data_IF_553741175506
#
_entry.id   IF_553741175506
#
_cell.length_a   1.000
_cell.length_b   1.000
_cell.length_c   1.000
_cell.angle_alpha   90.00
_cell.angle_beta   90.00
_cell.angle_gamma   90.00
#
_symmetry.space_group_name_H-M   'P 1'
#
loop_
_entity.id
_entity.type
_entity.pdbx_description
1 polymer ?
#
# COMPACT_ATOMS: atom_id res chain seq x y z
N UNK A 1 7.28 32.07 -16.06
CA UNK A 1 6.99 30.80 -15.98
C UNK A 1 8.13 29.81 -15.44
N UNK A 2 7.60 29.42 -14.52
CA UNK A 2 8.42 28.20 -13.89
C UNK A 2 8.68 27.20 -14.13
N UNK A 3 9.61 26.71 -14.72
CA UNK A 3 10.09 25.33 -15.31
C UNK A 3 9.66 24.32 -14.18
N UNK A 4 8.98 23.40 -14.67
CA UNK A 4 8.56 22.35 -13.56
C UNK A 4 8.86 21.22 -13.92
N UNK A 5 9.90 20.66 -13.11
CA UNK A 5 10.93 19.52 -13.24
C UNK A 5 10.94 18.47 -12.68
N UNK A 6 10.01 17.35 -13.51
CA UNK A 6 9.27 16.11 -13.32
C UNK A 6 10.50 15.33 -12.85
N UNK A 7 11.15 15.22 -11.44
CA UNK A 7 12.17 14.36 -10.91
C UNK A 7 11.42 13.04 -10.68
N UNK A 8 11.37 11.71 -11.73
CA UNK A 8 11.17 10.38 -10.86
C UNK A 8 12.32 9.96 -10.62
N UNK A 9 11.81 9.43 -9.36
CA UNK A 9 12.76 8.94 -8.53
C UNK A 9 13.65 7.59 -9.19
N UNK A 10 12.94 6.86 -10.04
CA UNK A 10 13.59 5.73 -10.46
C UNK A 10 14.61 6.25 -11.30
N UNK A 11 14.22 6.99 -12.29
CA UNK A 11 15.57 7.51 -12.48
C UNK A 11 16.47 8.96 -12.44
N UNK A 12 16.35 8.99 -11.11
CA UNK A 12 17.29 9.97 -10.53
C UNK A 12 18.20 8.72 -9.36
N UNK A 13 17.61 7.85 -9.47
CA UNK A 13 18.77 6.92 -9.24
C UNK A 13 18.86 6.03 -9.70
N UNK A 14 19.17 5.68 -11.12
CA UNK A 14 19.27 4.84 -12.20
C UNK A 14 18.75 3.10 -11.63
N UNK A 15 17.65 3.40 -11.23
CA UNK A 15 16.77 2.07 -10.93
C UNK A 15 15.89 1.86 -11.79
N UNK A 16 15.51 0.83 -12.13
CA UNK A 16 14.41 0.59 -13.18
C UNK A 16 13.04 0.91 -11.88
N UNK A 17 11.55 0.92 -13.14
CA UNK A 17 10.53 1.18 -12.45
C UNK A 17 10.34 -0.09 -12.21
N UNK A 18 9.17 -0.13 -10.98
CA UNK A 18 8.41 -1.25 -10.61
C UNK A 18 7.29 -1.75 -12.66
N UNK A 19 7.93 -3.66 -12.41
CA UNK A 19 7.18 -3.76 -13.35
C UNK A 19 5.63 -4.06 -13.25
N UNK A 20 4.74 -3.33 -14.05
CA UNK A 20 3.24 -3.10 -13.80
C UNK A 20 2.50 -4.35 -14.16
N UNK A 21 3.48 -5.57 -15.23
CA UNK A 21 2.68 -6.83 -15.13
C UNK A 21 2.73 -7.53 -13.43
N UNK A 22 3.81 -7.18 -13.04
CA UNK A 22 4.08 -8.28 -11.88
C UNK A 22 3.52 -7.42 -10.46
N UNK A 23 3.02 -5.95 -10.46
CA UNK A 23 2.53 -5.60 -9.42
C UNK A 23 0.82 -5.56 -8.88
N UNK A 24 0.27 -5.78 -7.97
CA UNK A 24 -0.94 -6.19 -6.91
C UNK A 24 -1.79 -4.75 -7.25
N UNK A 25 -2.75 -5.73 -8.62
CA UNK A 25 -3.56 -4.34 -8.44
C UNK A 25 -4.80 -4.44 -7.69
N UNK A 26 -4.68 -4.85 -6.27
CA UNK A 26 -5.79 -4.50 -5.04
C UNK A 26 -5.41 -2.60 -4.45
N UNK A 27 -6.27 -2.72 -3.17
CA UNK A 27 -5.94 -1.55 -2.64
C UNK A 27 -4.70 -1.29 -2.33
N UNK A 28 -3.79 -1.57 -2.13
CA UNK A 28 -2.02 -1.38 -1.90
C UNK A 28 -1.35 -0.75 -3.13
N UNK A 29 -1.92 -1.09 -4.45
CA UNK A 29 -1.58 -0.27 -5.41
C UNK A 29 0.02 -1.01 -5.80
N UNK A 30 0.58 -2.68 -5.32
CA UNK A 30 1.71 -2.89 -5.34
C UNK A 30 2.74 -2.18 -4.21
N UNK A 31 2.19 -1.43 -3.29
CA UNK A 31 3.05 -1.90 -2.01
C UNK A 31 2.99 -2.47 -0.93
N UNK A 32 2.12 -3.47 -1.35
CA UNK A 32 1.73 -4.60 -0.18
C UNK A 32 1.10 -3.82 0.89
N UNK A 33 0.68 -2.59 1.47
CA UNK A 33 -0.32 -2.23 2.60
C UNK A 33 -0.52 -1.11 1.76
N UNK A 34 -1.94 -1.03 2.28
CA UNK A 34 -2.58 0.23 2.22
C UNK A 34 -2.94 1.14 3.29
N UNK A 35 -3.12 2.31 3.78
CA UNK A 35 -3.90 3.02 5.19
C UNK A 35 -5.38 2.84 4.80
N UNK A 36 -5.64 2.78 6.29
CA UNK A 36 -7.11 3.11 6.70
C UNK A 36 -7.11 3.59 7.76
N UNK A 37 -8.37 4.46 8.00
CA UNK A 37 -8.97 5.50 8.84
C UNK A 37 -9.66 4.90 9.88
N UNK A 38 -9.82 4.78 10.74
CA UNK A 38 -10.74 3.84 11.76
C UNK A 38 -12.15 4.10 11.66
N UNK A 39 -12.05 5.82 11.38
CA UNK A 39 -13.77 6.03 10.79
C UNK A 39 -14.56 5.48 9.07
N UNK A 40 -13.06 4.70 8.85
CA UNK A 40 -14.01 4.56 7.62
C UNK A 40 -15.37 3.28 7.51
N UNK A 41 -16.64 3.72 7.09
CA UNK A 41 -17.33 3.19 6.79
C UNK A 41 -17.90 2.36 5.88
N UNK A 42 -16.81 1.62 5.14
CA UNK A 42 -16.80 0.86 4.23
C UNK A 42 -16.17 0.02 4.40
N UNK A 43 -15.15 -0.46 5.92
CA UNK A 43 -14.22 -1.29 5.82
C UNK A 43 -15.05 -2.52 6.27
N UNK A 44 -14.47 -3.55 5.56
CA UNK A 44 -14.72 -5.09 5.51
C UNK A 44 -14.77 -5.67 7.46
N UNK A 45 -15.07 -6.24 7.59
CA UNK A 45 -14.48 -7.01 8.86
C UNK A 45 -13.19 -7.17 9.26
N UNK A 46 -12.51 -8.03 7.87
CA UNK A 46 -10.99 -8.43 7.97
C UNK A 46 -10.35 -6.84 8.07
N UNK A 47 -10.68 -6.07 7.15
CA UNK A 47 -10.01 -4.74 7.76
C UNK A 47 -10.20 -4.20 8.85
N UNK A 48 -11.36 -3.84 9.46
CA UNK A 48 -11.39 -3.42 11.00
C UNK A 48 -10.66 -4.31 11.61
N UNK A 49 -10.69 -5.40 11.90
CA UNK A 49 -9.80 -6.26 12.54
C UNK A 49 -7.99 -6.27 12.61
N UNK A 50 -8.06 -5.89 11.09
CA UNK A 50 -6.32 -5.82 11.07
C UNK A 50 -6.28 -4.50 11.21
N UNK A 51 -6.76 -3.39 11.47
CA UNK A 51 -6.52 -2.10 11.74
C UNK A 51 -6.47 -2.16 13.61
N UNK A 52 -7.57 -2.93 14.12
CA UNK A 52 -7.52 -3.20 15.41
C UNK A 52 -6.18 -3.76 15.73
N UNK A 53 -5.80 -4.90 14.97
CA UNK A 53 -4.40 -4.90 15.43
C UNK A 53 -3.02 -4.13 15.29
N UNK A 54 -3.03 -3.44 14.96
CA UNK A 54 -2.09 -2.98 14.40
C UNK A 54 -2.17 -1.24 15.10
N UNK A 55 -3.49 -0.96 15.77
CA UNK A 55 -3.59 -0.44 16.91
C UNK A 55 -3.45 -0.70 18.29
N UNK A 56 -3.23 -1.86 18.17
CA UNK A 56 -3.19 -2.52 19.40
C UNK A 56 -1.25 -2.79 19.65
N UNK A 57 -0.68 -3.09 18.40
CA UNK A 57 0.61 -3.04 18.65
C UNK A 57 1.09 -1.72 18.44
N UNK A 58 0.90 -0.76 18.22
CA UNK A 58 1.49 0.33 17.98
C UNK A 58 0.12 1.58 18.03
N UNK A 59 -0.50 2.07 18.87
CA UNK A 59 -1.12 3.24 18.73
C UNK A 59 -0.80 4.26 18.08
N UNK A 60 -1.50 4.92 17.01
CA UNK A 60 -1.61 5.89 16.96
C UNK A 60 -2.88 6.89 16.98
N UNK A 61 -2.61 8.11 17.49
CA UNK A 61 -3.34 9.37 17.52
C UNK A 61 -4.12 10.25 16.31
N UNK A 62 -3.36 9.64 14.76
CA UNK A 62 -4.17 10.53 13.74
C UNK A 62 -5.20 9.64 13.29
N UNK A 63 -5.69 8.22 13.75
CA UNK A 63 -5.94 7.04 13.04
C UNK A 63 -6.07 6.60 12.08
N UNK A 64 -5.09 6.58 11.46
CA UNK A 64 -4.46 5.72 10.43
C UNK A 64 -4.08 4.45 10.73
N UNK A 65 -3.78 3.44 9.70
CA UNK A 65 -2.91 2.05 9.78
C UNK A 65 -2.98 1.89 8.82
N UNK A 66 -1.95 1.03 8.48
CA UNK A 66 -0.99 0.76 7.01
C UNK A 66 -1.50 -1.15 7.86
N UNK A 67 -2.13 -1.22 6.74
CA UNK A 67 -2.96 -2.88 6.91
C UNK A 67 -2.31 -3.48 5.34
N UNK A 68 -2.36 -4.75 5.81
CA UNK A 68 -1.66 -5.98 4.91
C UNK A 68 -3.23 -6.07 3.83
N UNK A 69 -2.68 -6.15 2.35
CA UNK A 69 -3.62 -6.41 1.33
C UNK A 69 -3.57 -7.52 1.57
N UNK A 70 -5.11 -7.97 1.09
CA UNK A 70 -5.49 -9.49 0.99
C UNK A 70 -5.39 -10.26 -0.11
N UNK A 71 -5.17 -9.09 -1.13
CA UNK A 71 -5.27 -9.97 -2.28
C UNK A 71 -3.60 -10.09 -3.18
N UNK A 72 -2.77 -9.26 -2.22
CA UNK A 72 -1.19 -10.18 -2.55
C UNK A 72 -0.62 -10.31 -1.01
N UNK A 73 -0.92 -10.54 -0.21
CA UNK A 73 -0.54 -11.06 1.53
C UNK A 73 0.42 -10.48 1.69
N UNK A 74 0.48 -8.69 1.12
CA UNK A 74 1.50 -8.25 1.68
C UNK A 74 2.94 -7.48 0.95
N UNK A 75 2.79 -8.82 -0.02
CA UNK A 75 3.69 -8.72 -1.02
C UNK A 75 3.77 -7.40 -2.09
N UNK A 76 2.88 -6.95 -2.26
CA UNK A 76 2.95 -5.72 -3.38
C UNK A 76 2.89 -6.50 -4.99
N UNK A 77 2.93 -7.85 -5.16
CA UNK A 77 3.34 -8.76 -6.11
C UNK A 77 1.77 -9.12 -6.57
N UNK A 78 1.35 -10.07 -7.62
CA UNK A 78 0.40 -10.09 -8.75
C UNK A 78 0.40 -11.69 -7.72
N UNK A 79 -0.15 -12.59 -7.99
CA UNK A 79 -0.03 -14.08 -8.16
C UNK A 79 0.45 -14.50 -9.51
N UNK A 80 0.52 -13.76 -10.58
CA UNK A 80 1.05 -14.20 -11.87
C UNK A 80 2.81 -14.07 -11.51
N UNK A 81 3.23 -13.21 -10.28
CA UNK A 81 4.30 -12.81 -10.44
C UNK A 81 5.29 -14.08 -9.80
N UNK A 82 4.61 -14.67 -8.84
CA UNK A 82 4.92 -15.81 -8.12
C UNK A 82 5.21 -17.44 -9.05
N UNK A 83 5.28 -17.20 -9.81
CA UNK A 83 5.25 -18.38 -11.12
C UNK A 83 6.97 -18.69 -11.69
#
# INVERSE_FOLDING_TARGET
>A
MTDLQFTDRYAALGMAPPDPATMCHGQCEGTGVYPIHKDDGSLTEAERAAWEAAEKAAPDEDGWHFIKCADCNGTGKSAAAHG
#
